data_IF_830578940044
#
_entry.id   IF_830578940044
#
_cell.length_a   1.000
_cell.length_b   1.000
_cell.length_c   1.000
_cell.angle_alpha   90.00
_cell.angle_beta   90.00
_cell.angle_gamma   90.00
#
_symmetry.space_group_name_H-M   'P 1'
#
loop_
_entity.id
_entity.type
_entity.pdbx_description
1 polymer ?
#
# COMPACT_ATOMS: atom_id res chain seq x y z
N UNK A 1 1.94 16.13 -13.47
CA UNK A 1 2.26 15.19 -12.98
C UNK A 1 2.87 14.59 -13.21
N UNK A 2 3.55 13.39 -12.26
CA UNK A 2 4.78 13.11 -11.83
C UNK A 2 5.22 11.66 -12.61
N UNK A 3 6.13 11.85 -13.45
CA UNK A 3 6.62 10.39 -14.17
C UNK A 3 7.08 9.05 -13.33
N UNK A 4 7.31 9.84 -12.16
CA UNK A 4 7.86 9.01 -11.04
C UNK A 4 7.35 7.73 -10.41
N UNK A 5 5.66 8.16 -10.66
CA UNK A 5 4.50 7.16 -9.43
C UNK A 5 3.32 6.73 -10.57
N UNK A 6 3.37 5.70 -10.75
CA UNK A 6 1.65 4.96 -10.94
C UNK A 6 0.63 4.61 -10.10
N UNK A 7 -0.48 5.27 -10.19
CA UNK A 7 -1.49 4.52 -9.40
C UNK A 7 -1.72 3.38 -9.53
N UNK A 8 -1.87 2.25 -8.23
CA UNK A 8 -1.96 1.14 -8.14
C UNK A 8 -3.95 0.75 -7.76
N UNK A 9 -4.72 0.45 -8.50
CA UNK A 9 -5.66 0.67 -8.25
C UNK A 9 -6.03 -0.41 -7.28
N UNK A 10 -5.32 -1.52 -6.74
CA UNK A 10 -5.43 -2.31 -6.14
C UNK A 10 -5.25 -1.80 -4.36
N UNK A 11 -3.75 -1.31 -4.52
CA UNK A 11 -3.72 -0.95 -3.39
C UNK A 11 -4.31 0.45 -2.90
N UNK A 12 -4.83 1.17 -3.86
CA UNK A 12 -5.50 2.57 -3.28
C UNK A 12 -4.57 4.03 -3.46
N UNK A 13 -3.37 3.63 -4.06
CA UNK A 13 -2.31 4.89 -3.62
C UNK A 13 -0.75 5.14 -5.02
N UNK A 14 -0.59 5.81 -5.11
CA UNK A 14 0.63 5.53 -6.09
C UNK A 14 1.81 5.20 -5.90
N UNK A 15 2.12 4.23 -6.45
CA UNK A 15 3.29 3.44 -6.16
C UNK A 15 4.58 4.07 -7.21
N UNK A 16 5.72 3.70 -6.33
CA UNK A 16 7.22 4.28 -7.27
C UNK A 16 6.97 3.25 -8.67
N UNK A 17 7.55 4.11 -9.79
CA UNK A 17 7.87 3.38 -11.54
C UNK A 17 8.64 4.10 -12.10
N UNK A 18 9.86 4.01 -11.37
CA UNK A 18 11.15 4.35 -11.83
C UNK A 18 11.77 3.85 -13.15
N UNK A 19 12.20 4.68 -14.01
CA UNK A 19 12.62 3.92 -15.34
C UNK A 19 13.74 4.14 -15.50
N UNK A 20 14.63 4.23 -14.51
CA UNK A 20 15.94 4.64 -14.21
C UNK A 20 16.92 4.21 -12.89
N UNK A 21 17.37 3.61 -12.54
CA UNK A 21 18.40 3.51 -11.60
C UNK A 21 18.02 4.52 -10.71
N UNK A 22 17.89 4.12 -9.69
CA UNK A 22 18.25 5.56 -8.30
C UNK A 22 19.10 6.48 -8.38
N UNK A 23 20.52 5.88 -8.81
CA UNK A 23 21.41 6.46 -8.57
C UNK A 23 21.50 7.22 -9.92
N UNK A 24 21.15 6.57 -10.55
CA UNK A 24 21.65 7.46 -11.84
C UNK A 24 20.50 8.95 -12.25
N UNK A 25 19.39 9.23 -11.29
CA UNK A 25 18.96 10.16 -11.31
C UNK A 25 19.63 11.78 -10.47
N UNK A 26 19.85 12.75 -11.12
CA UNK A 26 20.31 13.56 -10.02
C UNK A 26 19.85 14.04 -9.10
N UNK A 27 20.62 14.61 -7.92
CA UNK A 27 20.50 14.57 -6.77
C UNK A 27 19.38 15.12 -6.32
N UNK A 28 18.88 16.40 -7.37
CA UNK A 28 17.87 17.28 -7.24
C UNK A 28 16.40 16.32 -7.89
N UNK A 29 16.85 15.37 -8.69
CA UNK A 29 15.55 14.79 -8.86
C UNK A 29 15.02 13.60 -7.60
N UNK A 30 16.46 13.15 -7.56
CA UNK A 30 16.20 12.14 -6.02
C UNK A 30 15.38 13.00 -5.00
N UNK A 31 15.62 13.97 -4.44
CA UNK A 31 15.02 14.88 -3.44
C UNK A 31 13.36 14.84 -3.71
N UNK A 32 13.39 15.36 -5.16
CA UNK A 32 11.87 15.37 -5.48
C UNK A 32 11.05 14.03 -5.39
N UNK A 33 11.44 13.20 -5.99
CA UNK A 33 10.57 11.99 -5.62
C UNK A 33 10.67 11.26 -3.69
N UNK A 34 11.85 11.77 -3.31
CA UNK A 34 11.69 11.60 -1.60
C UNK A 34 10.56 11.98 -1.49
N UNK A 35 10.75 13.74 -1.06
CA UNK A 35 9.38 14.33 -0.95
C UNK A 35 7.90 14.03 -1.26
N UNK A 36 7.66 13.58 -2.52
CA UNK A 36 6.49 13.05 -2.88
C UNK A 36 6.29 11.84 -2.73
N UNK A 37 6.87 10.54 -2.55
CA UNK A 37 7.04 9.31 -1.62
C UNK A 37 6.43 10.05 -0.36
N UNK A 38 7.09 10.68 0.61
CA UNK A 38 6.58 10.69 1.65
C UNK A 38 5.22 11.60 1.33
N UNK A 39 4.85 11.77 1.28
CA UNK A 39 3.20 12.48 1.14
C UNK A 39 2.14 11.36 0.80
N UNK A 40 2.82 10.38 -0.28
CA UNK A 40 2.04 9.38 -0.60
C UNK A 40 2.15 8.63 0.37
N UNK A 41 2.79 8.22 1.47
CA UNK A 41 3.36 7.45 2.70
C UNK A 41 2.73 8.12 3.14
N UNK A 42 2.59 8.81 3.71
CA UNK A 42 1.96 9.53 4.57
C UNK A 42 -0.06 9.24 4.44
N UNK A 43 0.00 8.76 3.44
CA UNK A 43 -1.76 8.15 3.61
C UNK A 43 -1.56 6.82 3.82
N UNK A 44 -1.36 6.44 3.81
CA UNK A 44 -1.01 4.85 3.69
C UNK A 44 -1.86 3.93 5.29
N UNK A 45 -1.30 4.60 6.35
CA UNK A 45 -2.04 4.36 7.69
C UNK A 45 -3.66 4.48 7.59
N UNK A 46 -4.17 5.74 6.83
CA UNK A 46 -5.91 6.02 6.48
C UNK A 46 -5.96 4.52 5.56
N UNK A 47 -5.60 4.52 5.14
CA UNK A 47 -5.97 3.62 3.96
C UNK A 47 -6.19 2.29 4.49
N UNK A 48 -4.95 2.04 5.28
CA UNK A 48 -4.77 0.62 6.02
C UNK A 48 -6.37 0.40 6.90
N UNK A 49 -6.09 1.60 7.38
CA UNK A 49 -7.53 1.89 8.55
C UNK A 49 -9.13 1.13 8.12
N UNK A 50 -9.27 1.91 7.03
CA UNK A 50 -10.41 1.87 5.88
C UNK A 50 -10.46 0.00 5.43
N UNK A 51 -9.33 -0.28 5.47
CA UNK A 51 -9.18 -1.83 4.66
C UNK A 51 -9.28 -2.98 5.43
N UNK A 52 -8.78 -2.08 7.10
CA UNK A 52 -9.39 -3.17 8.57
C UNK A 52 -10.79 -3.62 8.69
N UNK A 53 -11.54 -1.82 8.45
CA UNK A 53 -12.90 -2.01 9.28
C UNK A 53 -13.52 -2.61 8.01
N UNK A 54 -13.16 -2.52 7.00
CA UNK A 54 -14.34 -3.59 5.83
C UNK A 54 -14.31 -5.47 6.13
N UNK A 55 -12.78 -5.45 6.51
CA UNK A 55 -12.33 -6.72 7.07
C UNK A 55 -13.36 -7.16 8.08
N UNK A 56 -13.15 -6.27 9.31
CA UNK A 56 -14.38 -6.75 10.21
C UNK A 56 -15.76 -6.34 9.86
N UNK A 57 -16.01 -5.55 9.12
CA UNK A 57 -17.77 -6.09 8.61
C UNK A 57 -17.82 -7.34 7.69
N UNK A 58 -17.07 -7.45 6.76
CA UNK A 58 -16.89 -9.03 6.45
C UNK A 58 -16.86 -10.47 7.36
N UNK A 59 -16.26 -10.31 8.53
CA UNK A 59 -16.32 -11.24 9.31
C UNK A 59 -17.39 -10.73 9.97
N UNK A 60 -17.81 -10.12 10.61
CA UNK A 60 -18.95 -10.22 11.21
C UNK A 60 -20.18 -11.05 10.44
N UNK A 61 -20.18 -10.41 9.05
CA UNK A 61 -21.21 -11.17 8.31
C UNK A 61 -21.00 -12.59 7.92
N UNK A 62 -19.46 -13.21 7.97
CA UNK A 62 -19.17 -14.36 7.93
C UNK A 62 -19.54 -15.07 9.43
N UNK A 63 -19.66 -14.59 10.42
CA UNK A 63 -19.51 -15.37 11.60
C UNK A 63 -21.49 -15.79 11.42
N UNK A 64 -22.50 -14.67 10.93
CA UNK A 64 -23.68 -15.24 10.69
C UNK A 64 -24.06 -15.89 9.63
N UNK A 65 -23.77 -16.04 8.76
CA UNK A 65 -23.72 -16.37 7.47
C UNK A 65 -24.42 -18.01 7.38
N UNK A 66 -24.90 -18.90 7.07
CA UNK A 66 -25.25 -19.84 6.95
C UNK A 66 -25.09 -20.67 5.68
N UNK A 67 -25.09 -19.94 4.67
CA UNK A 67 -24.73 -20.64 3.30
C UNK A 67 -23.19 -20.77 3.10
N UNK A 68 -22.89 -21.95 2.49
CA UNK A 68 -21.44 -22.20 2.17
C UNK A 68 -20.85 -21.25 1.15
N UNK A 69 -21.95 -21.19 0.12
CA UNK A 69 -20.93 -20.73 -0.91
C UNK A 69 -20.67 -18.97 -0.49
N UNK A 70 -21.64 -18.81 -0.09
CA UNK A 70 -21.24 -17.31 0.89
C UNK A 70 -20.54 -16.83 1.95
N UNK A 71 -20.14 -18.15 2.58
CA UNK A 71 -19.01 -17.87 3.71
C UNK A 71 -17.34 -18.24 2.52
N UNK A 72 -17.56 -18.97 1.82
CA UNK A 72 -16.53 -19.32 0.82
C UNK A 72 -16.45 -17.65 0.24
N UNK A 73 -16.65 -17.22 -0.60
CA UNK A 73 -17.18 -15.48 -1.20
C UNK A 73 -16.40 -14.98 -0.14
N UNK A 74 -16.85 -14.97 1.25
CA UNK A 74 -16.70 -13.90 2.02
C UNK A 74 -14.92 -13.88 2.80
N UNK A 75 -14.74 -15.34 3.09
CA UNK A 75 -13.45 -15.72 3.47
C UNK A 75 -12.34 -15.53 2.09
N UNK A 76 -12.79 -15.34 1.12
CA UNK A 76 -12.19 -15.17 -0.41
C UNK A 76 -11.73 -13.28 -0.29
N UNK A 77 -13.06 -12.33 0.21
CA UNK A 77 -12.59 -11.38 0.11
C UNK A 77 -11.70 -10.70 1.00
N UNK A 78 -11.84 -11.30 2.25
CA UNK A 78 -11.10 -11.07 3.50
C UNK A 78 -9.70 -11.16 3.09
N UNK A 79 -9.20 -12.35 2.67
CA UNK A 79 -7.99 -12.98 2.34
C UNK A 79 -7.66 -11.90 1.26
N UNK A 80 -8.07 -11.51 0.37
CA UNK A 80 -7.81 -11.07 -0.41
C UNK A 80 -7.39 -8.85 0.33
N UNK A 81 -8.05 -8.98 1.09
CA UNK A 81 -8.07 -7.09 1.80
C UNK A 81 -7.20 -7.31 2.88
N UNK A 82 -7.13 -8.57 3.52
CA UNK A 82 -5.51 -8.88 3.85
C UNK A 82 -3.96 -8.84 2.98
N UNK A 83 -4.25 -9.20 2.28
CA UNK A 83 -2.95 -9.32 1.11
C UNK A 83 -2.60 -7.59 0.64
N UNK A 84 -3.48 -7.30 0.80
CA UNK A 84 -3.80 -5.65 0.07
C UNK A 84 -2.83 -4.75 1.10
N UNK A 85 -3.80 -4.98 2.65
CA UNK A 85 -2.91 -4.71 4.09
C UNK A 85 -1.39 -5.19 4.03
N UNK A 86 -1.11 -5.97 4.08
CA UNK A 86 0.57 -6.46 3.85
C UNK A 86 0.97 -5.73 3.16
N UNK A 87 0.94 -5.50 1.57
CA UNK A 87 1.71 -4.89 0.46
C UNK A 87 2.03 -3.48 1.24
N UNK A 88 0.79 -2.82 1.60
CA UNK A 88 0.76 -1.32 1.84
C UNK A 88 1.80 -1.14 3.24
N UNK A 89 1.25 -2.12 4.00
CA UNK A 89 2.60 -2.04 5.05
C UNK A 89 3.89 -2.19 4.48
N UNK A 90 4.46 -3.24 3.87
CA UNK A 90 5.65 -3.14 2.67
C UNK A 90 5.84 -1.72 2.59
N UNK A 91 5.11 -1.04 1.28
CA UNK A 91 5.76 -0.28 1.30
C UNK A 91 5.60 1.10 2.00
N UNK A 92 4.83 1.39 2.95
CA UNK A 92 4.99 2.18 4.08
C UNK A 92 6.28 1.92 4.62
N UNK A 93 7.07 0.66 4.72
CA UNK A 93 8.20 0.54 5.49
C UNK A 93 9.90 0.98 4.65
N UNK A 94 9.32 1.14 3.09
CA UNK A 94 10.64 1.41 2.36
C UNK A 94 11.28 2.59 2.68
N UNK A 95 10.77 3.38 2.62
CA UNK A 95 11.20 4.92 3.12
C UNK A 95 12.30 4.51 3.83
N UNK A 96 11.70 4.21 5.26
CA UNK A 96 12.45 3.76 6.60
C UNK A 96 13.70 3.35 6.10
N UNK A 97 13.58 2.46 5.68
CA UNK A 97 14.99 1.19 5.08
C UNK A 97 15.83 2.47 4.35
N UNK A 98 15.47 2.92 3.46
CA UNK A 98 16.20 4.27 2.62
C UNK A 98 17.13 5.40 3.50
N UNK A 99 16.53 5.43 4.23
CA UNK A 99 16.73 6.73 5.16
C UNK A 99 18.11 5.84 6.11
N UNK A 100 17.61 4.95 6.87
CA UNK A 100 18.95 3.79 7.65
C UNK A 100 20.18 3.63 6.58
N UNK A 101 19.73 3.66 5.22
CA UNK A 101 20.89 3.17 4.35
C UNK A 101 22.00 4.97 3.96
N UNK A 102 20.97 5.83 4.23
CA UNK A 102 21.66 7.20 3.42
C UNK A 102 22.70 7.61 5.00
N UNK A 103 22.07 7.40 5.99
CA UNK A 103 22.70 7.59 7.53
C UNK A 103 23.80 6.89 7.82
N UNK A 104 24.53 5.82 7.17
CA UNK A 104 25.72 5.31 7.49
C UNK A 104 27.25 6.52 6.95
#
# INVERSE_FOLDING_TARGET
>A
MSCYFQYDARLGIETPALEQDWDSYPSEVRVEILFQWEQIRGVIPDRIMKLESVIIHKQNQLDQEDDFITSCRLNSEIADLASIINDLHLWFRINQDLEAKTHH
#
